data_IF_544561170197
#
_entry.id   IF_544561170197
#
_cell.length_a   1.000
_cell.length_b   1.000
_cell.length_c   1.000
_cell.angle_alpha   90.00
_cell.angle_beta   90.00
_cell.angle_gamma   90.00
#
_symmetry.space_group_name_H-M   'P 1'
#
loop_
_entity.id
_entity.type
_entity.pdbx_description
1 polymer ?
#
# COMPACT_ATOMS: atom_id res chain seq x y z
N UNK A 1 8.63 -22.29 -11.35
CA UNK A 1 9.53 -21.21 -10.04
C UNK A 1 10.47 -20.87 -9.72
N UNK A 2 11.65 -19.98 -9.38
CA UNK A 2 12.95 -20.39 -8.91
C UNK A 2 13.01 -21.14 -7.68
N UNK A 3 14.01 -22.23 -7.52
CA UNK A 3 14.03 -22.99 -6.29
C UNK A 3 14.29 -22.18 -4.97
N UNK A 4 14.76 -20.81 -5.02
CA UNK A 4 15.34 -19.55 -4.06
C UNK A 4 13.19 -19.54 -3.38
N UNK A 5 12.97 -19.36 -4.59
CA UNK A 5 11.49 -18.45 -4.16
C UNK A 5 10.77 -19.93 -3.60
N UNK A 6 10.65 -20.63 -4.01
CA UNK A 6 10.32 -22.05 -3.77
C UNK A 6 10.58 -22.25 -1.87
N UNK A 7 11.72 -22.49 -1.70
CA UNK A 7 12.47 -22.50 -0.34
C UNK A 7 12.18 -21.49 0.81
N UNK A 8 11.68 -20.22 0.12
CA UNK A 8 11.39 -19.07 1.12
C UNK A 8 9.82 -19.26 1.31
N UNK A 9 9.02 -19.91 0.39
CA UNK A 9 7.58 -19.95 0.41
C UNK A 9 7.27 -21.31 0.94
N UNK A 10 8.16 -21.98 1.14
CA UNK A 10 8.43 -23.31 2.06
C UNK A 10 8.60 -23.01 3.67
N UNK A 11 9.28 -22.11 3.90
CA UNK A 11 9.27 -21.53 5.28
C UNK A 11 8.63 -20.48 5.58
N UNK A 12 7.41 -19.62 4.81
CA UNK A 12 6.47 -19.38 5.60
C UNK A 12 5.08 -20.03 5.69
N UNK A 13 5.36 -21.57 4.71
CA UNK A 13 4.25 -22.16 5.31
C UNK A 13 4.60 -23.06 6.67
N UNK A 14 5.83 -23.13 6.89
CA UNK A 14 6.13 -23.25 8.05
C UNK A 14 6.14 -23.00 9.10
N UNK A 15 6.34 -21.44 8.76
CA UNK A 15 5.91 -20.49 10.15
C UNK A 15 4.24 -19.87 10.20
N UNK A 16 3.56 -20.50 9.66
CA UNK A 16 2.32 -20.16 9.36
C UNK A 16 1.84 -21.22 10.65
N UNK A 17 2.49 -22.47 9.76
CA UNK A 17 2.15 -24.12 11.10
C UNK A 17 2.28 -23.45 12.60
N UNK A 18 3.83 -23.21 12.29
CA UNK A 18 3.77 -22.68 13.93
C UNK A 18 3.30 -21.59 14.93
N UNK A 19 2.65 -20.46 14.27
CA UNK A 19 2.37 -19.60 14.59
C UNK A 19 0.59 -20.10 14.97
N UNK A 20 -0.04 -20.96 14.18
CA UNK A 20 -1.43 -21.71 14.22
C UNK A 20 -1.38 -22.32 15.67
N UNK A 21 -0.18 -23.18 16.40
CA UNK A 21 0.61 -24.10 17.11
C UNK A 21 0.52 -22.97 18.64
N UNK A 22 0.94 -21.50 18.15
CA UNK A 22 1.29 -20.88 19.42
C UNK A 22 -0.06 -19.84 19.56
N UNK A 23 -1.01 -19.65 18.55
CA UNK A 23 -2.39 -18.84 18.75
C UNK A 23 -3.60 -19.42 19.28
N UNK A 24 -2.69 -21.18 19.27
CA UNK A 24 -3.62 -21.99 19.73
C UNK A 24 -3.70 -22.43 21.45
N UNK A 25 -2.59 -22.04 21.96
CA UNK A 25 -2.01 -22.02 23.55
C UNK A 25 -3.19 -21.39 24.01
N UNK A 26 -3.80 -21.52 25.46
CA UNK A 26 -4.15 -20.93 25.95
C UNK A 26 -3.61 -20.19 27.22
N UNK A 27 -2.79 -19.66 26.92
CA UNK A 27 -1.44 -18.86 27.77
C UNK A 27 -1.48 -17.81 26.87
N UNK A 28 -2.01 -18.13 25.83
CA UNK A 28 -0.91 -16.40 24.74
C UNK A 28 -1.97 -15.26 25.23
N UNK A 29 -3.26 -15.29 25.90
CA UNK A 29 -4.34 -14.52 26.30
C UNK A 29 -4.15 -13.76 27.42
N UNK A 30 -2.75 -14.47 28.52
CA UNK A 30 -2.09 -13.90 29.32
C UNK A 30 -1.36 -12.29 28.81
N UNK A 31 -0.88 -12.69 27.72
CA UNK A 31 0.00 -11.83 27.07
C UNK A 31 -0.43 -11.02 25.84
N UNK A 32 -1.25 -10.19 25.90
CA UNK A 32 -2.09 -9.20 25.03
C UNK A 32 -1.21 -8.63 24.16
N UNK A 33 0.15 -8.21 24.28
CA UNK A 33 1.05 -7.67 23.57
C UNK A 33 2.06 -8.61 22.62
N UNK A 34 1.98 -9.68 23.02
CA UNK A 34 2.88 -11.14 21.82
C UNK A 34 1.59 -12.12 21.36
N UNK A 35 0.26 -11.91 21.73
CA UNK A 35 -0.93 -12.07 21.00
C UNK A 35 -0.63 -10.81 19.93
N UNK A 36 -1.18 -10.07 19.75
CA UNK A 36 -1.19 -8.95 18.41
C UNK A 36 -0.02 -9.06 17.70
N UNK A 37 1.00 -9.63 18.15
CA UNK A 37 2.28 -9.36 17.33
C UNK A 37 2.23 -10.74 16.37
N UNK A 38 1.68 -11.11 17.20
CA UNK A 38 1.38 -12.72 16.42
C UNK A 38 0.51 -13.27 15.32
N UNK A 39 -1.02 -12.59 16.00
CA UNK A 39 -1.72 -12.56 15.02
C UNK A 39 -1.65 -11.70 13.86
N UNK A 40 -1.16 -10.51 13.62
CA UNK A 40 -0.73 -9.73 13.03
C UNK A 40 0.04 -10.52 11.88
N UNK A 41 1.35 -11.54 12.11
CA UNK A 41 2.35 -12.15 11.55
C UNK A 41 1.76 -13.48 10.57
N UNK A 42 0.67 -13.84 11.56
CA UNK A 42 -0.50 -14.92 11.10
C UNK A 42 -1.02 -14.24 9.66
N UNK A 43 -1.94 -13.53 10.10
CA UNK A 43 -2.54 -13.05 8.76
C UNK A 43 -1.87 -12.71 7.75
N UNK A 44 -0.64 -11.96 7.82
CA UNK A 44 0.79 -11.61 6.67
C UNK A 44 0.68 -12.78 5.63
N UNK A 45 1.05 -14.22 6.79
CA UNK A 45 1.76 -15.23 6.29
C UNK A 45 0.58 -15.29 5.45
N UNK A 46 -0.70 -15.72 5.83
CA UNK A 46 -1.90 -16.57 5.68
C UNK A 46 -1.92 -16.83 4.27
N UNK A 47 -1.92 -15.30 3.20
CA UNK A 47 -2.15 -14.95 2.37
C UNK A 47 -1.08 -15.60 1.30
N UNK A 48 -0.10 -15.37 1.70
CA UNK A 48 0.62 -16.25 0.92
C UNK A 48 0.92 -17.80 0.90
N UNK A 49 0.52 -18.60 1.95
CA UNK A 49 0.57 -19.76 1.91
C UNK A 49 -0.67 -20.01 1.94
N UNK A 50 -1.56 -19.67 1.41
CA UNK A 50 -2.54 -20.10 0.99
C UNK A 50 -2.75 -20.11 -0.64
N UNK A 51 -2.04 -19.30 -1.09
CA UNK A 51 -1.48 -18.95 -2.83
C UNK A 51 -0.43 -19.83 -3.36
N UNK A 52 0.47 -20.23 -2.23
CA UNK A 52 1.73 -21.52 -2.51
C UNK A 52 0.79 -22.57 -2.60
N UNK A 53 0.25 -22.70 -1.31
CA UNK A 53 -0.76 -24.25 -1.87
C UNK A 53 -1.81 -24.59 -2.71
N UNK A 54 -1.92 -23.51 -3.06
CA UNK A 54 -2.78 -23.66 -4.59
C UNK A 54 -1.73 -23.85 -5.89
N UNK A 55 -0.38 -22.98 -5.71
CA UNK A 55 0.55 -23.24 -6.62
C UNK A 55 0.66 -24.60 -7.00
N UNK A 56 1.05 -25.14 -5.27
CA UNK A 56 1.47 -26.65 -5.54
C UNK A 56 0.74 -27.68 -5.93
N UNK A 57 -0.45 -27.64 -5.57
CA UNK A 57 -1.90 -28.26 -6.03
C UNK A 57 -1.87 -28.39 -7.30
N UNK A 58 -1.99 -26.88 -8.07
CA UNK A 58 -1.70 -27.40 -9.31
C UNK A 58 -0.25 -27.50 -10.37
N UNK A 59 0.90 -27.49 -9.69
CA UNK A 59 1.66 -28.46 -10.31
C UNK A 59 1.52 -29.56 -9.85
N UNK A 60 1.04 -30.35 -8.95
CA UNK A 60 0.33 -31.36 -9.07
C UNK A 60 -1.00 -31.85 -10.00
N UNK A 61 -1.51 -31.04 -10.52
CA UNK A 61 -2.57 -31.38 -11.49
C UNK A 61 -2.11 -31.58 -12.74
N UNK A 62 -0.91 -30.72 -12.68
CA UNK A 62 -0.42 -30.50 -14.54
C UNK A 62 0.49 -32.02 -14.23
N UNK A 63 1.39 -32.54 -13.74
CA UNK A 63 2.09 -33.94 -13.89
C UNK A 63 0.88 -34.85 -13.72
N UNK A 64 -0.14 -34.57 -13.47
CA UNK A 64 -1.07 -35.68 -13.55
C UNK A 64 -1.69 -35.99 -15.14
N UNK A 65 -2.21 -34.55 -15.62
CA UNK A 65 -2.67 -34.65 -16.71
C UNK A 65 -1.82 -34.97 -17.59
N UNK A 66 -0.39 -34.33 -17.42
CA UNK A 66 1.08 -35.08 -18.43
C UNK A 66 1.54 -36.45 -18.43
N UNK A 67 0.96 -37.06 -17.50
CA UNK A 67 0.89 -38.22 -17.23
C UNK A 67 -0.24 -39.02 -18.26
N UNK A 68 -1.67 -38.56 -18.27
CA UNK A 68 -2.58 -39.12 -18.90
C UNK A 68 -2.07 -38.62 -20.25
N UNK A 69 -1.63 -37.77 -20.90
CA UNK A 69 -1.11 -38.24 -22.41
C UNK A 69 -0.39 -38.66 -22.90
N UNK A 70 0.43 -39.43 -21.72
CA UNK A 70 1.70 -40.29 -22.08
C UNK A 70 1.12 -41.87 -22.04
N UNK A 71 0.13 -41.78 -21.13
CA UNK A 71 -0.06 -43.42 -21.14
C UNK A 71 -0.78 -43.47 -22.70
N UNK A 72 -0.86 -44.72 -23.30
CA UNK A 72 -1.08 -44.65 -24.26
C UNK A 72 -2.59 -45.42 -24.49
N UNK A 73 -2.95 -45.68 -23.24
CA UNK A 73 -4.34 -46.83 -23.22
C UNK A 73 -5.60 -45.67 -23.11
N UNK A 74 -5.04 -44.23 -23.20
CA UNK A 74 -6.37 -43.43 -23.02
C UNK A 74 -7.00 -42.77 -24.65
N UNK A 75 -8.06 -42.37 -24.10
CA UNK A 75 -9.08 -42.65 -25.39
C UNK A 75 -8.88 -41.14 -25.69
N UNK A 76 -9.80 -40.99 -27.14
CA UNK A 76 -9.20 -39.45 -27.97
C UNK A 76 -9.80 -38.51 -26.91
N UNK A 77 -11.24 -38.78 -25.81
CA UNK A 77 -11.75 -37.62 -25.39
C UNK A 77 -11.08 -37.28 -24.05
N UNK A 78 -10.40 -38.33 -23.39
CA UNK A 78 -9.15 -38.09 -22.20
C UNK A 78 -7.86 -37.41 -22.69
N UNK A 79 -7.63 -37.42 -24.04
CA UNK A 79 -6.55 -36.88 -24.13
C UNK A 79 -7.23 -35.46 -24.78
N UNK A 80 -7.77 -34.96 -25.17
CA UNK A 80 -8.35 -33.76 -25.13
C UNK A 80 -8.44 -33.47 -23.95
N UNK A 81 -9.07 -33.62 -22.76
CA UNK A 81 -9.54 -33.31 -21.90
C UNK A 81 -8.00 -32.78 -21.13
N UNK A 82 -7.39 -33.90 -21.25
CA UNK A 82 -5.88 -33.93 -20.71
C UNK A 82 -5.29 -32.78 -21.04
N UNK A 83 -5.22 -32.37 -22.49
CA UNK A 83 -4.05 -31.00 -23.16
C UNK A 83 -4.79 -29.83 -22.99
N UNK A 84 -6.26 -29.87 -22.48
CA UNK A 84 -6.87 -28.21 -22.06
C UNK A 84 -6.68 -28.01 -20.85
N UNK A 85 -6.73 -29.28 -19.67
CA UNK A 85 -6.20 -29.31 -18.28
C UNK A 85 -4.74 -28.83 -18.29
N UNK A 86 -3.90 -29.38 -19.35
CA UNK A 86 -2.00 -28.61 -19.32
C UNK A 86 -2.14 -27.02 -19.61
N UNK A 87 -2.87 -26.75 -20.18
CA UNK A 87 -3.40 -25.60 -20.94
C UNK A 87 -4.05 -24.50 -20.03
N UNK A 88 -4.49 -24.79 -18.99
CA UNK A 88 -5.35 -24.46 -18.30
C UNK A 88 -4.18 -24.38 -17.02
N UNK A 89 -3.77 -25.14 -16.19
CA UNK A 89 -2.77 -25.37 -15.57
C UNK A 89 -1.27 -24.48 -15.42
N UNK A 90 -0.97 -24.54 -17.02
CA UNK A 90 0.18 -23.72 -17.31
C UNK A 90 0.27 -22.36 -16.96
N UNK A 91 -1.28 -22.01 -17.51
CA UNK A 91 -1.43 -20.41 -17.81
C UNK A 91 -1.85 -20.20 -16.19
N UNK A 92 -2.24 -20.77 -15.02
CA UNK A 92 -2.40 -20.37 -13.99
C UNK A 92 -1.43 -20.81 -13.03
N UNK A 93 -0.40 -21.48 -13.09
CA UNK A 93 0.66 -21.17 -12.67
C UNK A 93 1.62 -20.27 -13.04
N UNK A 94 1.65 -19.47 -14.18
CA UNK A 94 2.10 -18.40 -14.35
C UNK A 94 1.59 -17.27 -13.56
N UNK A 95 0.43 -17.70 -13.70
CA UNK A 95 -0.13 -16.03 -12.75
C UNK A 95 0.51 -16.26 -11.52
N UNK A 96 -0.06 -17.52 -10.52
CA UNK A 96 0.21 -17.77 -9.27
C UNK A 96 1.80 -17.05 -8.57
N UNK A 97 2.84 -17.70 -9.87
CA UNK A 97 4.21 -17.76 -10.17
C UNK A 97 4.30 -16.24 -9.59
N UNK A 98 3.71 -15.50 -10.84
CA UNK A 98 3.79 -13.78 -10.61
C UNK A 98 3.60 -13.05 -9.63
N UNK A 99 1.76 -13.27 -9.03
CA UNK A 99 1.55 -13.27 -7.85
C UNK A 99 2.23 -13.46 -6.36
N UNK A 100 3.18 -14.39 -6.18
CA UNK A 100 3.63 -14.95 -5.13
C UNK A 100 5.20 -14.17 -5.11
N UNK A 101 5.75 -13.90 -6.00
CA UNK A 101 7.12 -12.93 -6.25
C UNK A 101 6.30 -11.44 -6.30
N UNK A 102 5.29 -10.88 -6.31
CA UNK A 102 5.09 -9.53 -5.74
C UNK A 102 4.85 -9.82 -4.38
N UNK A 103 4.04 -10.75 -3.81
CA UNK A 103 4.19 -11.17 -2.58
C UNK A 103 5.29 -11.28 -1.69
N UNK A 104 6.39 -11.39 -2.06
CA UNK A 104 7.99 -11.76 -1.37
C UNK A 104 8.63 -10.24 -1.71
N UNK A 105 7.96 -9.43 -1.94
CA UNK A 105 8.92 -8.09 -2.12
C UNK A 105 8.85 -7.53 -0.55
N UNK A 106 9.77 -6.93 -0.05
CA UNK A 106 9.71 -6.08 0.92
C UNK A 106 8.32 -5.34 1.29
N UNK A 107 8.10 -5.15 2.14
CA UNK A 107 7.14 -4.35 2.57
C UNK A 107 7.41 -2.83 3.65
N UNK A 108 7.20 -1.92 3.22
CA UNK A 108 7.41 -1.38 4.11
C UNK A 108 6.73 -1.00 5.33
N UNK A 109 7.60 -1.15 6.71
CA UNK A 109 6.13 -1.38 7.29
C UNK A 109 5.54 -0.01 8.47
N UNK A 110 5.69 1.05 7.29
CA UNK A 110 4.71 2.37 7.62
C UNK A 110 3.81 2.28 6.06
N UNK A 111 3.69 1.24 5.48
CA UNK A 111 2.61 1.35 4.22
C UNK A 111 1.47 1.13 4.49
N UNK A 112 1.26 0.45 5.51
CA UNK A 112 -0.18 0.66 6.19
C UNK A 112 -0.32 1.73 7.06
N UNK A 113 0.11 2.85 6.97
CA UNK A 113 0.00 3.72 8.27
C UNK A 113 -0.71 4.91 7.59
N UNK A 114 -1.75 5.37 8.19
CA UNK A 114 -2.10 6.97 7.98
C UNK A 114 -1.63 7.87 7.20
N UNK A 115 -1.57 9.09 6.78
CA UNK A 115 -1.37 9.96 6.37
C UNK A 115 -1.13 11.25 6.53
N UNK A 116 -0.46 12.41 6.92
CA UNK A 116 -0.69 13.66 6.46
C UNK A 116 0.26 13.95 5.00
N UNK A 117 -1.12 14.81 4.68
CA UNK A 117 -0.73 15.09 3.11
C UNK A 117 -0.92 16.59 3.23
N UNK A 118 -0.04 17.50 2.93
CA UNK A 118 0.48 18.44 3.17
C UNK A 118 0.89 19.30 1.20
N UNK A 119 0.18 19.99 1.05
CA UNK A 119 0.27 20.81 -0.17
C UNK A 119 0.36 22.42 0.26
N UNK A 120 1.34 23.16 -0.47
CA UNK A 120 1.89 23.94 -0.41
C UNK A 120 2.15 24.83 -1.78
N UNK A 121 0.95 25.61 -1.88
CA UNK A 121 1.53 26.89 -2.91
C UNK A 121 2.78 27.12 -3.47
N UNK A 122 3.71 26.84 -4.85
CA UNK A 122 4.80 27.59 -5.00
C UNK A 122 4.89 28.69 -5.81
N UNK A 123 5.60 28.93 -6.54
CA UNK A 123 5.74 29.93 -7.82
C UNK A 123 4.50 29.47 -8.78
N UNK A 124 4.54 30.95 -8.96
CA UNK A 124 2.82 31.07 -9.64
C UNK A 124 1.97 32.42 -9.47
N UNK A 125 2.49 32.67 -8.12
CA UNK A 125 1.56 33.12 -7.23
C UNK A 125 0.12 33.23 -7.20
N UNK A 126 -0.85 33.85 -7.33
CA UNK A 126 -2.47 33.14 -6.75
C UNK A 126 -2.91 31.87 -7.42
N UNK A 127 -2.32 31.44 -9.30
CA UNK A 127 -2.35 30.61 -9.57
C UNK A 127 -2.35 29.09 -8.95
N UNK A 128 -0.84 29.24 -8.62
CA UNK A 128 -0.29 28.30 -7.51
C UNK A 128 -1.35 27.78 -6.41
N UNK A 129 -2.04 28.97 -5.91
CA UNK A 129 -2.43 28.45 -4.81
C UNK A 129 -4.21 28.18 -5.37
N UNK A 130 -4.32 28.44 -6.37
CA UNK A 130 -5.63 27.82 -6.89
C UNK A 130 -5.42 25.45 -7.75
N UNK A 131 -4.53 25.76 -8.16
CA UNK A 131 -3.71 24.47 -7.93
C UNK A 131 -3.44 24.01 -7.21
N UNK A 132 -3.18 24.41 -5.83
CA UNK A 132 -3.18 23.43 -4.75
C UNK A 132 -4.47 23.49 -4.03
N UNK A 133 -5.64 23.84 -4.52
CA UNK A 133 -7.00 23.77 -4.38
C UNK A 133 -7.91 22.37 -5.08
N UNK A 134 -7.21 22.28 -6.41
CA UNK A 134 -7.58 21.43 -7.81
C UNK A 134 -6.51 20.00 -7.08
N UNK A 135 -5.61 20.36 -6.76
CA UNK A 135 -4.88 19.19 -6.22
C UNK A 135 -5.54 18.41 -4.69
N UNK A 136 -5.58 19.14 -4.41
CA UNK A 136 -6.49 18.52 -3.00
C UNK A 136 -7.92 18.11 -3.24
N UNK A 137 -8.40 18.66 -3.92
CA UNK A 137 -10.14 18.06 -4.33
C UNK A 137 -9.50 16.69 -4.97
N UNK A 138 -8.34 16.42 -6.00
CA UNK A 138 -8.04 15.43 -6.41
C UNK A 138 -7.75 14.15 -5.73
N UNK A 139 -6.62 14.37 -4.73
CA UNK A 139 -7.26 13.60 -3.61
C UNK A 139 -7.46 13.02 -2.57
N UNK A 140 -8.53 14.30 -2.41
CA UNK A 140 -9.62 13.56 -1.14
C UNK A 140 -10.56 12.76 -2.46
N UNK A 141 -11.02 13.13 -3.38
CA UNK A 141 -12.11 12.41 -4.44
C UNK A 141 -11.19 10.70 -5.09
N UNK A 142 -9.89 10.82 -4.70
CA UNK A 142 -9.03 9.82 -4.47
C UNK A 142 -9.44 8.41 -3.79
N UNK A 143 -9.33 9.22 -2.13
CA UNK A 143 -9.47 9.36 -1.02
C UNK A 143 -10.97 8.58 -0.93
N UNK A 144 -12.35 9.42 -1.32
CA UNK A 144 -13.48 8.91 -1.28
C UNK A 144 -13.48 7.46 -2.02
N UNK A 145 -13.02 7.37 -3.30
CA UNK A 145 -13.23 6.30 -4.21
C UNK A 145 -12.08 4.77 -3.23
N UNK A 146 -11.80 4.76 -2.32
CA UNK A 146 -10.66 4.00 -2.46
C UNK A 146 -11.54 3.19 -0.70
N UNK A 147 -12.48 4.61 -0.74
CA UNK A 147 -13.39 4.64 0.82
C UNK A 147 -12.68 4.62 1.81
N UNK A 148 -11.52 5.53 1.81
CA UNK A 148 -10.91 6.17 2.82
C UNK A 148 -11.61 7.40 4.10
N UNK A 149 -10.97 7.70 4.83
CA UNK A 149 -11.63 8.82 5.62
C UNK A 149 -10.43 9.77 5.44
N UNK A 150 -11.10 10.88 5.28
CA UNK A 150 -10.02 12.26 4.69
C UNK A 150 -10.34 13.46 5.96
N UNK A 151 -9.78 14.22 6.79
CA UNK A 151 -9.88 14.86 7.62
C UNK A 151 -8.74 16.49 7.33
N UNK A 152 -9.29 17.68 6.90
CA UNK A 152 -8.25 18.29 7.13
C UNK A 152 -7.93 19.06 8.73
N UNK A 153 -6.62 19.17 8.56
CA UNK A 153 -5.76 19.41 9.75
C UNK A 153 -5.92 20.58 9.73
N UNK A 154 -5.56 21.41 9.14
CA UNK A 154 -5.22 23.10 8.80
C UNK A 154 -5.09 23.20 7.60
N UNK A 155 -5.37 25.16 7.32
CA UNK A 155 -5.32 25.53 5.82
C UNK A 155 -5.11 26.72 6.18
N UNK A 156 -4.31 27.39 5.12
CA UNK A 156 -3.87 28.72 4.65
C UNK A 156 -4.48 29.36 3.57
N UNK A 157 -5.96 29.65 3.70
CA UNK A 157 -6.42 29.97 2.67
C UNK A 157 -5.91 31.37 1.31
N UNK A 158 -6.04 31.53 0.38
CA UNK A 158 -5.51 32.42 -0.87
C UNK A 158 -6.73 33.87 -0.58
N UNK A 159 -6.69 34.78 -0.96
CA UNK A 159 -7.69 36.14 -1.26
C UNK A 159 -8.68 35.81 -2.21
N UNK A 160 -7.74 35.10 -3.50
CA UNK A 160 -8.24 35.08 -5.31
C UNK A 160 -9.28 33.30 -4.91
N UNK A 161 -9.36 32.50 -3.33
CA UNK A 161 -9.51 30.83 -3.77
C UNK A 161 -8.42 29.98 -3.82
N UNK A 162 -8.55 28.87 -3.16
CA UNK A 162 -7.55 28.35 -3.30
C UNK A 162 -6.92 28.34 -1.65
N UNK A 163 -5.50 27.85 -1.59
CA UNK A 163 -4.89 27.45 -0.73
C UNK A 163 -3.24 27.83 -0.84
N UNK A 164 -2.61 28.72 -0.19
CA UNK A 164 -0.99 29.10 0.29
C UNK A 164 -0.89 27.65 0.70
N UNK A 165 -1.44 26.86 1.76
CA UNK A 165 -0.95 26.06 2.42
C UNK A 165 -2.32 24.92 3.13
N UNK A 166 -2.35 23.72 2.79
CA UNK A 166 -3.33 22.89 3.00
C UNK A 166 -2.78 21.51 3.84
N UNK A 167 -2.74 20.76 4.86
CA UNK A 167 -2.86 20.05 5.60
C UNK A 167 -4.22 19.35 5.83
N UNK A 168 -3.86 17.17 5.19
CA UNK A 168 -5.29 16.77 5.12
C UNK A 168 -4.95 15.39 6.01
N UNK A 169 -4.90 14.90 7.18
CA UNK A 169 -5.05 13.48 7.31
C UNK A 169 -5.86 12.54 6.45
N UNK A 170 -5.23 11.51 6.43
CA UNK A 170 -6.02 10.28 4.94
C UNK A 170 -5.52 9.17 5.79
N UNK A 171 -6.75 8.56 6.12
CA UNK A 171 -6.36 6.81 6.98
C UNK A 171 -7.67 6.09 6.61
N UNK A 172 -7.25 5.00 6.20
CA UNK A 172 -8.32 3.74 5.50
C UNK A 172 -8.82 2.96 6.68
N UNK A 173 -8.77 3.45 7.77
CA UNK A 173 -9.70 2.72 8.65
C UNK A 173 -9.09 1.27 8.68
N UNK A 174 -10.05 0.19 8.67
CA UNK A 174 -9.84 -1.10 8.22
C UNK A 174 -9.28 -1.70 7.24
N UNK A 175 -9.67 -0.73 5.73
CA UNK A 175 -8.79 -1.23 5.32
C UNK A 175 -7.40 -1.77 4.29
N UNK A 176 -7.03 -2.89 3.99
CA UNK A 176 -5.79 -3.74 4.45
C UNK A 176 -4.75 -2.50 3.23
N UNK A 177 -5.42 -2.07 2.19
CA UNK A 177 -4.53 -1.62 1.26
C UNK A 177 -4.02 -0.29 2.15
N UNK A 178 -2.76 0.18 2.71
CA UNK A 178 -2.39 1.55 3.55
C UNK A 178 -2.04 2.28 2.44
N UNK A 179 -2.36 3.46 2.86
CA UNK A 179 -2.44 4.85 2.44
C UNK A 179 -1.16 5.43 1.81
N UNK A 180 -0.79 5.05 3.37
CA UNK A 180 1.38 5.58 2.96
C UNK A 180 1.70 4.82 1.66
N UNK A 181 1.75 3.53 1.73
CA UNK A 181 2.23 2.64 0.65
C UNK A 181 1.38 3.57 -0.95
N UNK A 182 0.65 4.28 -0.94
CA UNK A 182 0.19 3.99 -2.20
C UNK A 182 0.22 5.83 -2.54
N UNK A 183 0.39 6.81 -1.49
CA UNK A 183 0.30 8.33 -1.72
C UNK A 183 1.81 8.60 -1.66
N UNK A 184 2.80 7.52 -0.56
CA UNK A 184 4.18 8.07 -0.61
C UNK A 184 5.05 8.90 -1.86
N UNK A 185 4.36 7.94 -3.09
CA UNK A 185 5.57 7.96 -4.22
C UNK A 185 4.76 10.07 -5.08
N UNK A 186 3.81 10.17 -4.34
CA UNK A 186 2.90 11.47 -4.75
C UNK A 186 3.71 12.84 -4.22
N UNK A 187 5.15 13.09 -3.15
CA UNK A 187 5.61 13.75 -2.61
C UNK A 187 6.83 14.06 -3.72
N UNK A 188 6.55 15.70 -3.56
CA UNK A 188 7.50 16.05 -4.73
C UNK A 188 7.16 17.66 -5.17
N UNK A 189 7.15 18.03 -6.22
CA UNK A 189 7.04 19.13 -6.91
C UNK A 189 5.92 18.66 -8.30
N UNK A 190 4.64 19.38 -8.16
CA UNK A 190 3.97 19.17 -8.92
C UNK A 190 3.50 20.38 -9.82
N UNK A 191 3.55 20.31 -11.10
CA UNK A 191 3.71 21.35 -12.08
C UNK A 191 2.32 21.51 -12.71
N UNK A 192 1.88 22.71 -13.27
CA UNK A 192 0.64 22.77 -14.17
C UNK A 192 1.12 24.06 -14.89
N UNK A 193 0.69 23.37 -16.52
CA UNK A 193 0.82 24.53 -17.57
C UNK A 193 -0.76 24.72 -18.19
N UNK A 194 -1.25 25.74 -18.07
CA UNK A 194 -2.62 25.96 -18.49
C UNK A 194 -2.65 27.75 -18.23
N UNK A 195 -3.81 27.73 -18.71
CA UNK A 195 -4.17 29.33 -18.80
C UNK A 195 -4.55 29.38 -17.95
N UNK A 196 -4.49 30.19 -16.88
CA UNK A 196 -5.05 30.63 -15.53
C UNK A 196 -5.82 31.37 -15.45
N UNK A 197 -7.00 30.98 -14.67
CA UNK A 197 -8.49 31.86 -14.41
C UNK A 197 -8.12 33.15 -14.19
N UNK A 198 -7.04 33.62 -13.44
CA UNK A 198 -7.01 35.07 -13.64
C UNK A 198 -6.33 35.63 -14.39
N UNK A 199 -5.74 35.24 -15.72
CA UNK A 199 -5.15 35.14 -17.65
C UNK A 199 -6.21 36.16 -18.18
N UNK A 200 -6.28 37.16 -18.99
CA UNK A 200 -7.14 37.98 -19.40
C UNK A 200 -6.80 37.44 -20.74
N UNK A 201 -5.47 37.56 -20.96
CA UNK A 201 -5.23 37.17 -22.71
C UNK A 201 -5.08 36.26 -23.49
N UNK A 202 -5.64 34.95 -22.43
CA UNK A 202 -5.12 33.36 -22.64
C UNK A 202 -4.09 32.88 -22.78
N UNK A 203 -3.40 33.63 -22.19
CA UNK A 203 -1.69 33.53 -22.24
C UNK A 203 -1.45 31.63 -21.30
N UNK A 204 -1.03 30.77 -21.79
CA UNK A 204 -0.46 29.71 -20.85
C UNK A 204 0.71 29.95 -19.92
N UNK A 205 0.44 29.85 -18.63
CA UNK A 205 1.06 30.30 -17.60
C UNK A 205 1.98 28.91 -16.48
N UNK A 206 3.04 29.02 -16.49
CA UNK A 206 3.40 27.84 -15.39
C UNK A 206 3.86 27.65 -14.17
N UNK A 207 2.20 26.80 -13.37
CA UNK A 207 3.00 26.84 -12.12
C UNK A 207 3.07 25.86 -11.45
N UNK A 208 3.28 26.07 -10.09
CA UNK A 208 3.75 24.40 -9.02
C UNK A 208 3.46 24.55 -7.80
N UNK A 209 3.00 23.60 -6.97
CA UNK A 209 2.95 23.39 -6.16
C UNK A 209 3.94 22.29 -5.35
N UNK A 210 4.34 21.97 -3.74
CA UNK A 210 4.99 21.23 -3.65
C UNK A 210 3.81 20.42 -2.70
N UNK A 211 4.13 18.93 -3.13
CA UNK A 211 3.34 17.82 -1.81
C UNK A 211 4.14 17.09 -0.96
N UNK A 212 4.34 17.22 0.29
CA UNK A 212 4.77 16.52 0.66
C UNK A 212 3.21 15.09 1.53
N UNK A 213 3.68 13.98 1.12
CA UNK A 213 3.03 12.81 2.70
C UNK A 213 4.04 12.32 3.44
N UNK A 214 3.51 12.22 4.82
CA UNK A 214 4.28 11.83 5.65
C UNK A 214 3.22 10.68 6.62
N UNK A 215 4.32 9.33 6.58
CA UNK A 215 3.67 8.40 7.37
C UNK A 215 3.03 9.32 9.41
N UNK A 216 1.83 8.81 9.58
CA UNK A 216 1.59 9.07 10.68
C UNK A 216 2.17 8.35 11.78
N UNK A 217 3.04 9.24 13.14
CA UNK A 217 4.13 8.40 13.72
C UNK A 217 3.27 8.00 14.73
N UNK A 218 3.56 6.89 15.40
CA UNK A 218 3.31 6.54 16.55
C UNK A 218 3.18 7.11 17.74
N UNK A 219 2.26 7.48 18.49
CA UNK A 219 1.72 8.03 19.68
C UNK A 219 2.96 7.64 21.13
N UNK A 220 3.59 5.91 20.84
CA UNK A 220 4.48 6.04 21.73
C UNK A 220 6.00 6.25 21.61
N UNK A 221 6.11 7.34 20.74
CA UNK A 221 7.22 8.21 20.59
C UNK A 221 6.60 9.41 20.62
N UNK A 222 6.47 10.02 21.54
CA UNK A 222 5.85 11.37 21.94
C UNK A 222 7.18 11.53 23.02
N UNK A 223 8.46 12.51 22.27
CA UNK A 223 9.65 13.08 22.43
C UNK A 223 8.96 13.74 24.46
N UNK A 224 9.07 13.06 24.98
CA UNK A 224 8.83 14.02 26.52
C UNK A 224 10.09 15.41 26.61
N UNK A 225 9.83 16.30 25.95
CA UNK A 225 10.56 17.04 26.76
C UNK A 225 10.68 17.99 28.07
N UNK A 226 11.61 17.46 28.91
CA UNK A 226 11.40 18.01 30.12
C UNK A 226 11.97 19.81 30.32
N UNK A 227 10.37 20.39 31.05
CA UNK A 227 10.59 22.32 31.14
C UNK A 227 12.07 22.30 31.63
N UNK A 228 12.78 21.75 32.08
CA UNK A 228 14.36 22.00 33.10
C UNK A 228 15.46 22.03 31.81
N UNK A 229 15.19 21.43 30.99
CA UNK A 229 16.26 21.56 29.47
C UNK A 229 15.85 21.90 28.46
N UNK A 230 14.61 23.12 29.09
CA UNK A 230 14.49 24.23 28.01
C UNK A 230 15.03 25.18 28.73
N UNK A 231 15.85 26.19 27.68
CA UNK A 231 16.37 27.78 28.06
C UNK A 231 15.54 28.90 27.08
N UNK A 232 14.87 29.20 27.75
CA UNK A 232 13.87 30.39 27.01
C UNK A 232 14.62 31.73 27.23
N UNK A 233 15.28 32.15 25.90
CA UNK A 233 16.02 33.56 26.18
C UNK A 233 15.26 34.22 25.43
N UNK A 234 14.56 35.63 25.70
CA UNK A 234 14.04 37.02 25.27
C UNK A 234 14.06 38.09 24.93
N UNK A 235 14.92 38.37 23.15
CA UNK A 235 15.34 39.11 22.84
C UNK A 235 13.93 40.36 22.48
N UNK A 236 14.88 41.60 22.92
CA UNK A 236 13.85 42.92 22.05
C UNK A 236 14.09 42.83 20.69
N UNK A 237 12.84 42.88 19.70
CA UNK A 237 13.51 42.91 18.21
C UNK A 237 13.34 44.57 17.90
#
# INVERSE_FOLDING_TARGET
MKPFLRAQLERFAQRLSELDFLLSREDIMQDMSQFLVLSREHTELTASASRFTRYQQRESDLQAAQQMLQDSGSDADMREMAQEEVANAETELAQLEAELQRMLLPKDPDDARPVFLEIRAGTGGDESALFAADLLRMYMRFAERQGWRSEVMSESASELGGYKEVVVRIDAGSSSDGVYGLLKFESGGHRVQRVPTTETQGRIHTSACTVAVLAEPDEAQAIKINPSDLRIDTYRA
#
